data_IF_369161262597
#
_entry.id   IF_369161262597
#
_cell.length_a   1.000
_cell.length_b   1.000
_cell.length_c   1.000
_cell.angle_alpha   90.00
_cell.angle_beta   90.00
_cell.angle_gamma   90.00
#
_symmetry.space_group_name_H-M   'P 1'
#
loop_
_entity.id
_entity.type
_entity.pdbx_description
1 polymer ?
#
# COMPACT_ATOMS: atom_id res chain seq x y z
N UNK A 1 9.29 -28.25 -1.47
CA UNK A 1 9.50 -27.12 -2.02
C UNK A 1 7.77 -26.52 -2.66
N UNK A 2 7.19 -25.61 -2.06
CA UNK A 2 5.84 -25.81 -3.28
C UNK A 2 6.28 -24.76 -3.70
N UNK A 3 6.35 -24.72 -4.95
CA UNK A 3 6.42 -23.85 -6.18
C UNK A 3 5.13 -22.65 -5.76
N UNK A 4 5.42 -21.18 -4.92
CA UNK A 4 4.18 -20.71 -5.04
C UNK A 4 4.20 -20.06 -6.88
N UNK A 5 3.31 -20.38 -7.24
CA UNK A 5 3.38 -19.99 -8.61
C UNK A 5 3.27 -18.93 -9.29
N UNK A 6 3.74 -18.30 -10.27
CA UNK A 6 4.89 -17.11 -10.34
C UNK A 6 3.68 -16.32 -11.17
N UNK A 7 3.12 -14.70 -11.08
CA UNK A 7 1.85 -14.05 -11.10
C UNK A 7 2.47 -14.36 -12.57
N UNK A 8 3.35 -14.13 -13.43
CA UNK A 8 3.37 -14.14 -14.84
C UNK A 8 2.96 -15.29 -15.35
N UNK A 9 2.82 -16.76 -14.91
CA UNK A 9 2.52 -17.92 -15.63
C UNK A 9 1.38 -18.06 -15.28
N UNK A 10 0.29 -16.87 -14.26
CA UNK A 10 -0.80 -17.03 -13.99
C UNK A 10 -1.25 -16.10 -14.97
N UNK A 11 -0.93 -15.09 -15.73
CA UNK A 11 -1.31 -14.75 -16.51
C UNK A 11 -1.20 -14.77 -17.52
N UNK A 12 -0.23 -15.59 -18.21
CA UNK A 12 -0.20 -16.55 -18.84
C UNK A 12 -1.34 -17.45 -19.14
N UNK A 13 -1.52 -17.69 -18.13
CA UNK A 13 -2.75 -18.75 -18.05
C UNK A 13 -4.15 -17.94 -18.26
N UNK A 14 -3.95 -17.03 -17.65
CA UNK A 14 -5.70 -15.93 -17.68
C UNK A 14 -5.89 -15.44 -18.97
N UNK A 15 -4.44 -14.97 -20.20
CA UNK A 15 -4.76 -14.52 -21.19
C UNK A 15 -4.98 -15.99 -22.38
N UNK A 16 -4.55 -17.02 -22.00
CA UNK A 16 -5.12 -18.35 -22.88
C UNK A 16 -6.72 -18.46 -22.55
N UNK A 17 -6.97 -18.06 -21.79
CA UNK A 17 -8.48 -17.98 -21.32
C UNK A 17 -9.06 -16.75 -22.01
N UNK A 18 -8.52 -15.77 -22.01
CA UNK A 18 -9.35 -14.51 -22.69
C UNK A 18 -9.73 -14.36 -23.98
N UNK A 19 -10.71 -14.03 -24.38
CA UNK A 19 -11.41 -14.00 -25.85
C UNK A 19 -10.73 -13.34 -27.11
N UNK A 20 -9.75 -12.36 -26.66
CA UNK A 20 -8.81 -11.30 -27.56
C UNK A 20 -7.58 -11.26 -26.45
N UNK A 21 -6.56 -12.34 -26.52
CA UNK A 21 -5.45 -12.57 -25.97
C UNK A 21 -4.40 -11.23 -26.48
N UNK A 22 -4.90 -10.54 -27.52
CA UNK A 22 -3.87 -9.33 -28.02
C UNK A 22 -4.78 -8.34 -27.16
N UNK A 23 -6.23 -7.97 -26.47
CA UNK A 23 -6.79 -6.89 -26.06
C UNK A 23 -6.39 -7.03 -24.36
N UNK A 24 -5.78 -6.16 -23.82
CA UNK A 24 -5.64 -5.79 -22.55
C UNK A 24 -6.74 -6.12 -21.73
N UNK A 25 -7.81 -5.72 -22.03
CA UNK A 25 -8.81 -5.87 -21.33
C UNK A 25 -9.40 -6.53 -21.06
N UNK A 26 -9.57 -7.80 -22.23
CA UNK A 26 -10.31 -8.81 -21.67
C UNK A 26 -9.21 -10.10 -21.50
N UNK A 27 -7.93 -9.55 -21.71
CA UNK A 27 -6.69 -10.07 -20.48
C UNK A 27 -6.94 -10.12 -19.02
N UNK A 28 -7.60 -8.74 -19.04
CA UNK A 28 -7.53 -8.51 -17.43
C UNK A 28 -9.19 -8.98 -17.43
N UNK A 29 -9.77 -9.10 -17.74
CA UNK A 29 -11.35 -9.67 -17.46
C UNK A 29 -10.83 -11.20 -17.05
N UNK A 30 -10.26 -12.08 -18.02
CA UNK A 30 -10.00 -13.50 -17.64
C UNK A 30 -8.63 -13.37 -16.52
N UNK A 31 -7.85 -12.45 -16.20
CA UNK A 31 -7.48 -12.25 -14.96
C UNK A 31 -8.08 -12.15 -13.37
N UNK A 32 -9.14 -11.79 -13.37
CA UNK A 32 -10.41 -11.15 -12.85
C UNK A 32 -11.09 -12.07 -12.35
N UNK A 33 -11.24 -13.24 -13.32
CA UNK A 33 -12.33 -14.45 -12.86
C UNK A 33 -11.39 -15.45 -12.29
N UNK A 34 -9.82 -15.62 -12.90
CA UNK A 34 -8.88 -16.45 -12.59
C UNK A 34 -8.60 -16.21 -11.11
N UNK A 35 -8.64 -14.87 -11.00
CA UNK A 35 -8.26 -14.65 -9.49
C UNK A 35 -9.32 -14.53 -8.75
N UNK A 36 -10.84 -14.86 -8.49
CA UNK A 36 -11.89 -15.30 -7.86
C UNK A 36 -11.80 -16.57 -7.56
N UNK A 37 -11.05 -17.57 -8.60
CA UNK A 37 -11.07 -18.68 -7.62
C UNK A 37 -9.53 -18.86 -7.14
N UNK A 38 -8.96 -18.07 -7.30
CA UNK A 38 -7.47 -17.99 -5.99
C UNK A 38 -7.08 -17.90 -4.98
N UNK A 39 -6.36 -18.44 -3.90
CA UNK A 39 -6.96 -18.08 -2.47
C UNK A 39 -5.50 -16.97 -2.34
N UNK A 40 -3.92 -17.74 -2.63
CA UNK A 40 -3.29 -17.03 -2.91
C UNK A 40 -2.60 -16.66 -3.98
N UNK A 41 -2.24 -15.58 -4.57
CA UNK A 41 -1.84 -14.97 -5.66
C UNK A 41 -2.26 -14.26 -6.54
N UNK A 42 -3.91 -14.24 -6.04
CA UNK A 42 -4.84 -13.52 -6.96
C UNK A 42 -4.41 -12.14 -6.76
N UNK A 43 -4.08 -11.45 -5.72
CA UNK A 43 -3.23 -9.95 -5.62
C UNK A 43 -2.46 -9.75 -6.70
N UNK A 44 -1.10 -10.49 -7.14
CA UNK A 44 0.04 -10.46 -7.61
C UNK A 44 0.26 -10.36 -9.26
N UNK A 45 -1.42 -11.33 -9.20
CA UNK A 45 -1.51 -11.46 -10.85
C UNK A 45 -2.80 -10.95 -11.21
N UNK A 46 -3.41 -10.09 -10.68
CA UNK A 46 -4.10 -8.85 -11.02
C UNK A 46 -3.32 -7.50 -10.98
N UNK A 47 -2.39 -7.06 -10.18
CA UNK A 47 -1.42 -5.71 -9.85
C UNK A 47 -0.58 -6.39 -11.66
N UNK A 48 -0.24 -7.55 -12.17
CA UNK A 48 0.38 -7.52 -13.09
C UNK A 48 -0.54 -7.56 -14.55
N UNK A 49 -1.86 -7.93 -14.31
CA UNK A 49 -2.57 -7.40 -15.20
C UNK A 49 -3.04 -6.19 -15.43
N UNK A 50 -3.22 -5.39 -14.70
CA UNK A 50 -3.82 -4.10 -14.26
C UNK A 50 -2.01 -3.42 -15.17
N UNK A 51 -1.06 -3.55 -14.35
CA UNK A 51 0.47 -2.91 -14.84
C UNK A 51 0.40 -3.18 -16.78
N UNK A 52 -0.07 -4.36 -17.17
CA UNK A 52 0.08 -4.64 -18.93
C UNK A 52 -0.83 -4.37 -19.41
N UNK A 53 -2.09 -3.59 -19.08
CA UNK A 53 -3.33 -2.35 -19.48
C UNK A 53 -2.73 -1.33 -19.59
N UNK A 54 -2.66 -1.02 -18.17
CA UNK A 54 -1.74 0.68 -18.09
C UNK A 54 -0.45 0.73 -19.37
N UNK A 55 0.71 0.02 -19.35
CA UNK A 55 1.70 -0.12 -20.01
C UNK A 55 1.04 -0.01 -21.79
N UNK A 56 0.07 -0.71 -21.75
CA UNK A 56 -0.42 -0.36 -23.27
C UNK A 56 -1.31 0.15 -23.29
N UNK A 57 -1.40 1.53 -22.70
CA UNK A 57 -2.09 2.53 -23.16
C UNK A 57 -3.72 2.84 -21.97
N UNK A 58 -4.34 1.39 -21.49
CA UNK A 58 -5.87 1.45 -21.59
C UNK A 58 -5.76 2.49 -20.36
N UNK A 59 -7.21 3.32 -20.20
CA UNK A 59 -7.44 3.92 -19.52
C UNK A 59 -7.86 3.89 -18.04
N UNK A 60 -7.29 4.25 -16.94
CA UNK A 60 -8.53 4.13 -15.48
C UNK A 60 -9.84 3.43 -15.25
N UNK A 61 -10.47 4.49 -15.97
CA UNK A 61 -12.01 4.60 -16.61
C UNK A 61 -12.16 2.78 -17.13
N UNK A 62 -11.67 2.38 -18.10
CA UNK A 62 -11.32 0.89 -18.31
C UNK A 62 -11.53 -0.10 -17.84
N UNK A 63 -10.67 0.15 -17.08
CA UNK A 63 -9.68 -0.32 -16.01
C UNK A 63 -10.47 -1.00 -15.09
N UNK A 64 -11.37 0.32 -14.80
CA UNK A 64 -11.98 -0.05 -13.12
C UNK A 64 -13.49 -0.44 -13.80
N UNK A 65 -14.21 0.00 -14.90
CA UNK A 65 -15.35 -0.78 -15.89
C UNK A 65 -14.91 -2.41 -15.51
N UNK A 66 -13.94 -3.04 -15.81
CA UNK A 66 -13.78 -4.11 -15.80
C UNK A 66 -13.74 -4.77 -14.58
N UNK A 67 -13.81 -4.28 -13.49
CA UNK A 67 -13.74 -4.31 -12.15
C UNK A 67 -15.29 -4.25 -11.62
N UNK A 68 -16.11 -4.14 -12.66
CA UNK A 68 -17.31 -3.24 -11.70
C UNK A 68 -17.54 -2.21 -11.00
N UNK A 69 -16.75 -1.42 -11.17
CA UNK A 69 -16.46 -0.14 -10.57
C UNK A 69 -16.94 1.42 -11.89
N UNK A 70 -18.43 1.06 -12.35
CA UNK A 70 -19.19 2.12 -13.26
C UNK A 70 -19.45 3.12 -12.57
N UNK A 71 -19.11 4.18 -12.92
CA UNK A 71 -18.91 5.88 -12.49
C UNK A 71 -20.36 6.35 -11.90
N UNK A 72 -20.83 5.71 -10.84
CA UNK A 72 -21.77 6.06 -9.78
C UNK A 72 -21.23 7.27 -8.93
N UNK A 73 -20.99 8.39 -9.20
CA UNK A 73 -21.03 9.55 -7.72
C UNK A 73 -19.80 9.64 -7.05
N UNK A 74 -19.27 11.31 -6.88
CA UNK A 74 -18.02 11.83 -6.42
C UNK A 74 -17.57 11.90 -5.19
N UNK A 75 -18.16 11.33 -4.33
CA UNK A 75 -18.12 11.42 -3.01
C UNK A 75 -17.93 9.94 -2.50
N UNK A 76 -16.79 9.22 -2.06
CA UNK A 76 -16.73 8.15 -0.80
C UNK A 76 -17.12 6.82 -1.62
N UNK A 77 -16.35 6.16 -1.79
CA UNK A 77 -15.49 4.81 -1.60
C UNK A 77 -14.41 4.12 -2.09
N UNK A 78 -13.40 3.95 -0.91
CA UNK A 78 -12.45 3.17 -0.61
C UNK A 78 -11.80 2.38 -2.01
N UNK A 79 -11.16 2.55 -2.72
CA UNK A 79 -10.39 1.57 -3.48
C UNK A 79 -9.19 0.94 -2.48
N UNK A 80 -9.23 -0.83 -2.53
CA UNK A 80 -8.48 -1.24 -2.12
C UNK A 80 -7.06 -0.74 -2.04
N UNK A 81 -6.10 -0.70 -2.95
CA UNK A 81 -5.14 0.31 -3.24
C UNK A 81 -4.97 1.22 -2.29
N UNK A 82 -6.15 2.28 -2.43
CA UNK A 82 -5.93 3.86 -2.01
C UNK A 82 -5.97 3.39 -0.26
N UNK A 83 -6.64 1.94 0.26
CA UNK A 83 -6.89 1.71 1.34
C UNK A 83 -5.27 1.25 1.78
N UNK A 84 -4.33 0.11 1.25
CA UNK A 84 -3.29 -0.58 1.53
C UNK A 84 -2.59 0.88 1.60
N UNK A 85 -2.50 1.51 0.58
CA UNK A 85 -1.51 3.09 0.55
C UNK A 85 -1.42 3.65 1.72
N UNK A 86 -2.86 4.44 2.31
CA UNK A 86 -3.07 5.05 3.37
C UNK A 86 -2.20 4.12 4.48
N UNK A 87 -2.26 3.06 4.64
CA UNK A 87 -1.92 2.03 6.00
C UNK A 87 -0.68 2.12 5.75
N UNK A 88 -0.52 1.82 4.90
CA UNK A 88 1.35 1.70 4.56
C UNK A 88 1.89 3.05 4.90
N UNK A 89 1.20 4.08 4.44
CA UNK A 89 1.80 5.69 4.66
C UNK A 89 1.74 6.16 5.85
N UNK A 90 0.56 5.71 6.68
CA UNK A 90 0.17 5.79 8.32
C UNK A 90 1.58 4.80 8.64
N UNK A 91 1.77 3.81 8.50
CA UNK A 91 2.45 2.72 8.92
C UNK A 91 4.02 3.90 9.31
N UNK A 92 4.32 4.00 7.80
CA UNK A 92 5.85 5.08 7.73
C UNK A 92 5.60 5.61 8.46
N UNK A 93 4.44 6.95 8.25
CA UNK A 93 4.28 7.86 9.58
C UNK A 93 4.51 7.42 11.33
N UNK A 94 3.92 6.68 12.09
CA UNK A 94 4.43 6.37 13.31
C UNK A 94 5.86 5.96 13.16
N UNK A 95 6.30 4.88 12.33
CA UNK A 95 7.69 4.39 12.45
C UNK A 95 8.29 5.30 12.48
N UNK A 96 7.68 6.86 11.91
CA UNK A 96 9.17 7.96 11.50
C UNK A 96 8.75 8.69 12.63
N UNK A 97 7.75 8.71 14.00
CA UNK A 97 7.33 9.65 14.50
C UNK A 97 8.23 9.58 15.97
N UNK A 98 8.01 10.35 16.72
CA UNK A 98 8.78 9.96 18.49
C UNK A 98 8.53 9.26 19.00
N UNK A 99 9.23 8.23 19.34
CA UNK A 99 9.15 7.26 20.53
C UNK A 99 8.03 7.12 21.56
N UNK A 100 8.19 8.83 22.15
CA UNK A 100 7.95 9.23 23.68
C UNK A 100 6.15 9.33 23.05
N UNK A 101 6.29 11.09 22.47
CA UNK A 101 4.59 11.50 22.26
C UNK A 101 3.86 11.05 20.79
N UNK A 102 4.58 10.39 20.40
CA UNK A 102 4.37 9.81 18.79
C UNK A 102 3.84 10.96 17.66
N UNK A 103 4.28 12.02 18.14
CA UNK A 103 4.08 13.25 16.83
C UNK A 103 5.29 12.90 15.80
N UNK A 104 4.52 13.07 14.51
CA UNK A 104 5.23 12.95 13.27
C UNK A 104 6.24 14.26 12.88
N UNK A 105 7.77 13.74 12.50
CA UNK A 105 8.42 14.02 11.58
C UNK A 105 7.81 15.84 11.04
N UNK A 106 8.69 16.37 10.74
CA UNK A 106 7.57 17.88 9.98
C UNK A 106 9.39 18.85 9.88
N UNK A 107 8.92 20.15 9.42
CA UNK A 107 9.72 20.78 8.94
C UNK A 107 10.18 21.65 10.49
N UNK A 108 8.82 21.78 11.35
CA UNK A 108 9.09 22.89 12.59
C UNK A 108 9.37 21.94 13.83
N UNK A 109 9.44 20.44 13.93
CA UNK A 109 9.53 19.48 14.84
C UNK A 109 11.07 18.80 14.60
N UNK A 110 12.23 19.29 15.56
CA UNK A 110 13.48 19.08 15.73
C UNK A 110 13.64 17.23 16.41
N UNK A 111 14.18 16.78 15.87
CA UNK A 111 14.74 14.86 15.81
C UNK A 111 15.30 14.70 16.23
N UNK A 112 16.27 14.27 16.86
CA UNK A 112 17.15 13.22 17.47
C UNK A 112 16.96 11.60 17.21
N UNK A 113 17.77 10.83 16.63
CA UNK A 113 17.67 9.95 15.92
C UNK A 113 18.77 8.88 16.28
N UNK A 114 18.61 7.48 17.29
CA UNK A 114 19.41 6.79 17.66
C UNK A 114 18.64 5.66 16.96
N UNK A 115 19.50 4.75 17.00
CA UNK A 115 19.66 3.05 16.93
C UNK A 115 17.71 2.39 17.15
N UNK A 116 17.80 2.63 18.49
CA UNK A 116 16.83 1.83 19.01
C UNK A 116 15.23 3.12 19.02
N UNK A 117 15.60 4.29 18.22
CA UNK A 117 14.64 4.90 18.36
C UNK A 117 14.39 6.50 18.28
N UNK A 118 13.56 7.44 18.39
CA UNK A 118 13.40 9.02 18.03
C UNK A 118 12.62 9.49 18.80
N UNK A 119 13.55 10.78 19.32
CA UNK A 119 12.98 11.84 19.96
C UNK A 119 12.73 13.36 19.85
N UNK A 120 11.66 13.89 19.62
CA UNK A 120 11.25 15.09 19.52
C UNK A 120 11.84 16.34 20.37
N UNK A 121 12.35 17.45 19.87
CA UNK A 121 12.68 18.55 21.01
C UNK A 121 12.10 18.91 22.14
N UNK A 122 10.43 18.93 22.34
CA UNK A 122 9.60 18.37 23.23
C UNK A 122 10.14 17.67 24.52
N UNK A 123 9.68 16.40 23.88
CA UNK A 123 10.38 15.04 24.84
C UNK A 123 11.79 14.96 25.09
N UNK A 124 12.42 15.75 24.62
CA UNK A 124 14.30 15.79 25.24
C UNK A 124 14.16 16.96 26.28
N UNK A 125 13.20 17.86 26.31
CA UNK A 125 13.40 18.93 27.17
C UNK A 125 12.51 18.69 28.67
N UNK A 126 11.17 17.88 28.62
CA UNK A 126 10.37 17.24 29.18
C UNK A 126 11.60 16.24 30.12
N UNK A 127 12.14 15.61 29.23
CA UNK A 127 12.68 14.51 29.91
C UNK A 127 14.05 14.54 30.79
N UNK A 128 14.43 15.90 30.44
CA UNK A 128 15.82 16.18 30.85
C UNK A 128 15.59 17.37 32.28
N UNK A 129 14.37 17.97 32.08
CA UNK A 129 13.03 18.15 33.78
C UNK A 129 12.98 17.48 34.98
N UNK A 130 12.45 16.06 34.31
CA UNK A 130 12.33 15.03 35.09
C UNK A 130 13.56 14.60 35.42
N UNK A 131 14.68 14.25 34.54
CA UNK A 131 15.30 13.24 35.65
C UNK A 131 16.37 14.55 36.57
N UNK A 132 16.34 15.57 36.08
CA UNK A 132 17.07 16.89 36.93
C UNK A 132 16.27 16.96 38.40
N UNK A 133 14.69 17.23 38.32
CA UNK A 133 14.08 16.76 39.58
C UNK A 133 14.50 16.23 40.08
N UNK A 134 14.84 14.72 39.43
CA UNK A 134 15.07 13.33 40.60
C UNK A 134 15.94 13.51 41.23
N UNK A 135 17.18 14.16 40.02
CA UNK A 135 18.70 14.03 41.04
C UNK A 135 18.56 15.05 42.15
N UNK A 136 17.63 16.20 42.61
CA UNK A 136 17.58 17.02 43.68
C UNK A 136 16.57 16.08 44.88
N UNK A 137 16.14 14.97 44.45
CA UNK A 137 15.20 14.34 45.62
C UNK A 137 16.41 13.64 46.49
N UNK A 138 16.99 12.95 45.29
CA UNK A 138 18.45 11.96 45.83
C UNK A 138 19.44 12.25 46.82
#
# INVERSE_FOLDING_TARGET
MVSAMEPSDLLDRARAHAKDPADPLETLTAAIALGAELGSGADALLDLAVRQARDAGVSWTAIGERFGFSRRSPRRRFTPAFAHRHLANRRRRLDASCSFCRRPPGPRVRMVHGEAGRICEKCVALATDIVAGLARRT
#
